data_IF_285200764773
#
_entry.id   IF_285200764773
#
_cell.length_a   1.000
_cell.length_b   1.000
_cell.length_c   1.000
_cell.angle_alpha   90.00
_cell.angle_beta   90.00
_cell.angle_gamma   90.00
#
_symmetry.space_group_name_H-M   'P 1'
#
loop_
_entity.id
_entity.type
_entity.pdbx_description
1 polymer ?
#
# COMPACT_ATOMS: atom_id res chain seq x y z
N UNK A 1 -22.79 3.70 -32.73
CA UNK A 1 -21.95 4.42 -32.52
C UNK A 1 -21.40 4.43 -31.17
N UNK A 2 -20.77 4.32 -30.37
CA UNK A 2 -20.35 4.03 -28.93
C UNK A 2 -18.98 3.82 -28.67
N UNK A 3 -17.97 3.61 -29.83
CA UNK A 3 -16.50 2.99 -29.60
C UNK A 3 -15.75 3.91 -29.71
N UNK A 4 -16.22 4.86 -30.66
CA UNK A 4 -14.98 6.14 -30.97
C UNK A 4 -15.05 7.28 -29.85
N UNK A 5 -15.78 7.03 -28.67
CA UNK A 5 -15.45 8.09 -27.47
C UNK A 5 -14.08 7.18 -26.35
N UNK A 6 -14.43 5.68 -26.10
CA UNK A 6 -13.55 5.12 -25.23
C UNK A 6 -12.21 5.50 -25.23
N UNK A 7 -11.98 5.24 -26.91
CA UNK A 7 -10.23 5.34 -27.43
C UNK A 7 -10.00 6.52 -27.15
N UNK A 8 -10.91 7.81 -27.33
CA UNK A 8 -10.23 9.35 -27.34
C UNK A 8 -10.09 9.32 -25.92
N UNK A 9 -11.30 9.14 -24.93
CA UNK A 9 -10.79 9.41 -23.57
C UNK A 9 -9.93 8.48 -22.92
N UNK A 10 -9.49 7.20 -22.89
CA UNK A 10 -8.00 6.72 -23.03
C UNK A 10 -6.95 7.33 -22.80
N UNK A 11 -6.90 7.70 -24.77
CA UNK A 11 -5.61 8.72 -25.05
C UNK A 11 -5.47 10.08 -24.08
N UNK A 12 -6.43 10.44 -23.64
CA UNK A 12 -6.38 11.82 -23.30
C UNK A 12 -6.00 11.54 -21.11
N UNK A 13 -6.65 10.38 -20.87
CA UNK A 13 -6.00 9.77 -19.51
C UNK A 13 -4.80 9.79 -19.77
N UNK A 14 -4.35 8.86 -20.89
CA UNK A 14 -2.69 8.32 -20.41
C UNK A 14 -1.88 9.53 -21.09
N UNK A 15 -2.04 10.49 -21.50
CA UNK A 15 -1.58 11.80 -22.23
C UNK A 15 -1.92 13.10 -21.04
N UNK A 16 -2.48 13.01 -20.05
CA UNK A 16 -2.44 13.81 -18.91
C UNK A 16 -1.61 13.05 -17.60
N UNK A 17 -1.68 11.70 -17.91
CA UNK A 17 -0.87 10.80 -16.75
C UNK A 17 0.67 11.17 -17.12
N UNK A 18 1.06 10.85 -18.15
CA UNK A 18 2.30 11.33 -19.22
C UNK A 18 2.81 12.80 -19.13
N UNK A 19 2.04 13.73 -18.99
CA UNK A 19 2.18 14.85 -18.79
C UNK A 19 2.48 15.38 -17.61
N UNK A 20 1.57 14.89 -15.88
CA UNK A 20 1.70 14.68 -14.98
C UNK A 20 3.36 14.00 -14.35
N UNK A 21 3.54 13.24 -14.85
CA UNK A 21 5.27 12.34 -15.00
C UNK A 21 5.84 13.34 -15.64
N UNK A 22 5.66 13.41 -16.51
CA UNK A 22 7.11 14.44 -17.28
C UNK A 22 7.14 15.79 -16.28
N UNK A 23 6.00 16.61 -15.70
CA UNK A 23 6.25 17.71 -14.81
C UNK A 23 7.40 17.62 -13.50
N UNK A 24 7.32 16.12 -13.17
CA UNK A 24 7.78 15.65 -11.93
C UNK A 24 9.71 15.74 -11.62
N UNK A 25 10.00 15.66 -13.16
CA UNK A 25 11.26 15.99 -13.14
C UNK A 25 11.97 16.63 -13.67
N UNK A 26 11.37 17.75 -13.52
CA UNK A 26 11.98 19.19 -13.71
C UNK A 26 11.77 20.04 -12.66
N UNK A 27 10.87 19.67 -11.83
CA UNK A 27 10.66 20.73 -10.26
C UNK A 27 11.87 20.40 -9.18
N UNK A 28 11.83 21.68 -8.53
CA UNK A 28 13.09 21.52 -7.77
C UNK A 28 12.67 20.89 -6.18
N UNK A 29 13.67 20.26 -6.03
CA UNK A 29 13.61 19.35 -4.55
C UNK A 29 12.94 20.06 -3.39
N UNK A 30 13.97 21.79 -3.56
CA UNK A 30 13.66 22.92 -2.30
C UNK A 30 11.97 23.32 -2.86
N UNK A 31 11.80 23.92 -3.49
CA UNK A 31 10.51 25.07 -3.88
C UNK A 31 9.67 24.20 -4.57
N UNK A 32 9.93 23.12 -4.96
CA UNK A 32 8.80 22.61 -5.95
C UNK A 32 8.11 23.23 -7.53
N UNK A 33 9.44 24.63 -7.87
CA UNK A 33 9.13 25.17 -9.17
C UNK A 33 10.18 24.50 -9.84
N UNK A 34 10.23 24.42 -10.85
CA UNK A 34 11.06 25.00 -11.96
C UNK A 34 12.26 25.79 -12.18
N UNK A 35 13.53 25.41 -11.98
CA UNK A 35 14.16 26.03 -12.82
C UNK A 35 15.37 25.53 -13.08
N UNK A 36 16.26 26.44 -14.02
CA UNK A 36 17.55 25.60 -14.58
C UNK A 36 18.41 24.60 -13.63
N UNK A 37 19.01 23.96 -14.22
CA UNK A 37 19.59 22.75 -13.31
C UNK A 37 21.12 23.62 -12.97
N UNK A 38 21.56 24.44 -13.46
CA UNK A 38 22.80 24.91 -12.74
C UNK A 38 22.74 26.16 -11.87
N UNK A 39 21.40 26.58 -11.51
CA UNK A 39 20.77 27.49 -10.25
C UNK A 39 20.76 26.99 -8.84
N UNK A 40 21.38 27.11 -8.11
CA UNK A 40 21.71 26.84 -7.02
C UNK A 40 19.95 27.57 -6.28
N UNK A 41 19.43 26.85 -6.18
CA UNK A 41 18.12 26.79 -5.44
C UNK A 41 18.23 27.53 -3.67
N UNK A 42 18.49 28.86 -3.99
CA UNK A 42 18.17 30.13 -2.48
C UNK A 42 16.84 29.70 -2.08
N UNK A 43 15.67 28.44 -2.34
CA UNK A 43 14.95 28.88 -1.37
C UNK A 43 14.99 27.85 -0.43
N UNK A 44 14.21 28.29 1.29
CA UNK A 44 14.29 27.44 2.46
C UNK A 44 13.22 26.79 2.10
N UNK A 45 13.24 25.79 2.84
CA UNK A 45 12.32 24.92 2.91
C UNK A 45 11.06 24.73 3.22
N UNK A 46 9.89 24.70 2.42
CA UNK A 46 8.31 25.08 2.26
C UNK A 46 7.87 24.56 3.29
N UNK A 47 8.32 23.71 4.21
CA UNK A 47 7.51 22.81 4.94
C UNK A 47 7.67 23.67 6.38
N UNK A 48 8.72 24.62 6.60
CA UNK A 48 9.17 24.60 7.90
C UNK A 48 10.22 25.76 7.96
N UNK A 49 9.99 25.96 6.40
CA UNK A 49 11.42 27.77 6.54
C UNK A 49 12.69 27.66 6.42
N UNK A 50 13.21 26.53 6.95
CA UNK A 50 14.72 25.87 7.29
C UNK A 50 15.66 26.08 5.98
N UNK A 51 17.02 26.78 5.96
CA UNK A 51 18.03 26.17 5.22
C UNK A 51 18.59 24.78 4.98
N UNK A 52 18.74 24.59 6.29
CA UNK A 52 19.43 23.08 6.62
C UNK A 52 19.22 21.72 5.94
N UNK A 53 17.85 21.73 5.30
CA UNK A 53 17.39 20.48 4.55
C UNK A 53 16.42 20.80 3.20
N UNK A 54 16.56 20.00 2.45
CA UNK A 54 15.87 20.10 1.39
C UNK A 54 14.50 19.63 2.17
N UNK A 55 13.12 20.07 1.01
CA UNK A 55 11.82 20.17 1.55
C UNK A 55 11.19 18.77 1.31
N UNK A 56 11.75 17.70 0.50
CA UNK A 56 11.28 16.22 0.48
C UNK A 56 12.32 15.61 1.74
N UNK A 57 13.07 15.90 2.52
CA UNK A 57 13.69 16.11 3.67
C UNK A 57 12.54 14.92 4.63
N UNK A 58 12.73 13.77 4.96
CA UNK A 58 12.48 13.00 6.24
C UNK A 58 12.49 13.39 7.56
N UNK A 59 13.57 14.28 7.70
CA UNK A 59 14.01 14.96 8.92
C UNK A 59 13.00 16.03 8.94
N UNK A 60 12.69 16.70 8.00
CA UNK A 60 12.43 17.69 8.01
C UNK A 60 10.65 17.59 9.65
N UNK A 61 11.17 19.14 10.16
CA UNK A 61 10.53 19.02 11.50
C UNK A 61 8.89 19.50 11.43
N UNK A 62 8.54 19.70 10.42
CA UNK A 62 7.01 19.68 9.66
C UNK A 62 6.74 18.49 9.22
N UNK A 63 7.51 17.79 8.69
CA UNK A 63 7.19 16.51 8.39
C UNK A 63 7.13 15.22 9.14
N UNK A 64 7.69 15.45 10.51
CA UNK A 64 7.51 14.92 11.17
C UNK A 64 6.48 14.50 11.83
N UNK A 65 6.06 16.24 12.47
CA UNK A 65 4.89 16.47 13.21
C UNK A 65 3.79 16.09 12.60
N UNK A 66 3.76 16.41 10.72
CA UNK A 66 2.70 15.92 10.11
C UNK A 66 2.32 14.44 10.26
N UNK A 67 3.62 13.46 10.14
CA UNK A 67 3.45 12.22 10.82
C UNK A 67 3.17 11.99 11.65
N UNK A 68 3.14 12.15 12.59
CA UNK A 68 2.26 12.25 14.02
C UNK A 68 0.83 12.01 13.88
N UNK A 69 1.07 13.30 13.33
CA UNK A 69 -0.86 13.49 13.05
C UNK A 69 -1.64 12.68 12.37
N UNK A 70 -0.90 12.03 11.61
CA UNK A 70 -1.69 10.85 10.36
C UNK A 70 -1.64 9.65 11.24
N UNK A 71 -0.56 9.24 11.97
CA UNK A 71 -0.92 8.28 12.41
C UNK A 71 -1.87 8.11 13.64
N UNK A 72 -1.69 9.13 14.16
CA UNK A 72 -2.98 9.36 15.28
C UNK A 72 -4.32 9.38 14.79
N UNK A 73 -4.35 10.51 13.59
CA UNK A 73 -5.72 10.50 13.17
C UNK A 73 -6.20 9.03 12.75
N UNK A 74 -5.08 7.88 12.21
CA UNK A 74 -5.60 6.65 11.61
C UNK A 74 -5.91 5.96 12.67
N UNK A 75 -5.24 5.84 13.95
CA UNK A 75 -4.91 4.79 14.78
C UNK A 75 -6.09 5.35 15.83
N UNK A 76 -6.53 6.50 16.09
CA UNK A 76 -7.62 6.87 16.79
C UNK A 76 -9.09 6.99 15.87
N UNK A 77 -9.20 6.84 14.63
CA UNK A 77 -10.11 6.98 14.04
C UNK A 77 -10.81 8.43 14.23
N UNK A 78 -9.98 9.51 14.33
CA UNK A 78 -10.53 10.69 14.32
C UNK A 78 -9.88 11.33 12.91
N UNK A 79 -10.51 13.09 13.02
CA UNK A 79 -10.01 13.68 11.66
C UNK A 79 -8.51 14.27 12.12
N UNK A 80 -7.47 14.67 11.06
CA UNK A 80 -6.36 15.58 10.85
C UNK A 80 -6.57 16.52 11.45
N UNK A 81 -7.35 17.05 11.38
CA UNK A 81 -7.81 18.36 12.43
C UNK A 81 -8.25 18.06 13.74
N UNK A 82 -8.60 17.58 14.10
CA UNK A 82 -8.52 16.89 15.95
C UNK A 82 -7.58 16.29 16.55
N UNK A 83 -6.82 15.21 15.51
CA UNK A 83 -5.18 15.01 15.36
C UNK A 83 -4.44 16.38 16.01
N UNK A 84 -4.28 17.13 14.91
CA UNK A 84 -3.73 18.10 15.01
C UNK A 84 -3.80 18.97 16.87
N UNK A 85 -4.89 19.24 16.87
CA UNK A 85 -5.54 19.48 18.18
C UNK A 85 -5.01 19.36 19.08
N UNK A 86 -5.08 18.13 19.60
CA UNK A 86 -4.01 17.17 20.06
C UNK A 86 -2.62 17.07 20.36
N UNK A 87 -2.32 16.85 18.82
CA UNK A 87 -0.52 17.10 18.99
C UNK A 87 -0.09 18.55 19.35
N UNK A 88 -1.03 19.58 19.07
CA UNK A 88 -0.50 20.86 19.60
C UNK A 88 -0.53 20.98 20.76
N UNK A 89 -1.83 20.26 21.81
CA UNK A 89 -1.88 20.38 22.90
C UNK A 89 -1.07 19.62 24.15
N UNK A 90 -0.19 18.09 23.25
CA UNK A 90 0.61 17.87 24.03
C UNK A 90 1.77 18.32 23.94
N UNK A 91 2.35 18.92 22.85
CA UNK A 91 3.80 19.48 22.64
C UNK A 91 3.63 20.81 23.90
N UNK A 92 2.20 21.74 23.90
CA UNK A 92 2.07 23.00 25.00
C UNK A 92 2.32 22.53 25.65
N UNK A 93 1.77 21.53 26.45
CA UNK A 93 1.65 20.85 28.03
C UNK A 93 3.34 20.03 28.35
N UNK A 94 4.05 19.45 27.42
CA UNK A 94 5.43 18.97 27.55
C UNK A 94 6.43 20.33 27.49
N UNK A 95 6.09 21.54 26.93
CA UNK A 95 6.85 22.75 27.19
C UNK A 95 6.64 23.36 28.91
N UNK A 96 5.08 22.93 29.23
CA UNK A 96 5.09 23.38 30.62
C UNK A 96 5.40 22.58 32.07
N UNK A 97 6.01 21.47 31.22
CA UNK A 97 5.99 20.20 32.35
C UNK A 97 7.49 19.96 32.56
N UNK A 98 8.54 20.72 33.46
CA UNK A 98 9.70 20.28 34.09
C UNK A 98 9.31 19.38 35.41
N UNK A 99 8.14 18.63 35.02
CA UNK A 99 7.81 17.61 36.23
C UNK A 99 7.85 16.30 35.61
N UNK A 100 8.70 15.60 36.04
CA UNK A 100 8.34 14.00 35.61
C UNK A 100 6.89 13.64 35.68
N UNK A 101 5.65 13.57 34.87
CA UNK A 101 4.31 12.75 35.83
C UNK A 101 4.80 10.97 36.19
N UNK A 102 3.98 11.36 37.47
CA UNK A 102 3.61 10.17 38.61
C UNK A 102 3.79 9.11 37.40
N UNK A 103 4.10 7.97 37.81
CA UNK A 103 4.50 6.62 37.23
C UNK A 103 2.84 6.63 36.11
N UNK A 104 3.11 6.14 34.60
CA UNK A 104 1.81 5.06 34.20
C UNK A 104 1.23 4.25 35.33
N UNK A 105 0.18 4.62 35.18
CA UNK A 105 -1.25 3.30 35.65
C UNK A 105 -0.87 2.11 34.55
N UNK A 106 -0.83 0.91 35.90
CA UNK A 106 -0.32 0.05 34.56
C UNK A 106 -1.89 -0.79 33.98
N UNK A 107 -3.12 -0.32 33.96
CA UNK A 107 -4.02 -0.22 33.66
C UNK A 107 -4.11 -0.85 31.89
N UNK A 108 -3.04 0.30 31.21
CA UNK A 108 -3.42 0.53 29.57
C UNK A 108 -2.63 -0.74 29.06
N UNK A 109 -1.34 -1.28 29.80
CA UNK A 109 -0.60 -2.07 29.52
C UNK A 109 -1.05 -3.57 29.53
N UNK A 110 -2.05 -3.87 31.09
CA UNK A 110 -3.02 -5.19 30.94
C UNK A 110 -3.98 -5.45 30.11
N UNK A 111 -4.70 -3.88 29.71
CA UNK A 111 -5.85 -4.29 28.41
C UNK A 111 -5.11 -4.50 27.17
N UNK A 112 -4.12 -4.10 26.81
CA UNK A 112 -3.30 -4.79 25.43
C UNK A 112 -2.50 -5.71 26.04
N UNK A 113 -1.57 -6.20 26.90
CA UNK A 113 -1.47 -7.80 27.05
C UNK A 113 -2.81 -8.86 27.05
N UNK A 114 -4.22 -8.58 27.73
CA UNK A 114 -5.23 -9.41 27.37
C UNK A 114 -5.97 -9.28 25.81
N UNK A 115 -5.74 -8.19 25.25
CA UNK A 115 -6.34 -8.59 23.93
C UNK A 115 -5.47 -8.92 22.77
N UNK A 116 -4.21 -9.16 23.23
CA UNK A 116 -2.66 -9.29 22.79
C UNK A 116 -3.21 -11.20 22.51
N UNK A 117 -3.20 -11.43 23.97
CA UNK A 117 -3.61 -12.95 24.20
C UNK A 117 -4.83 -13.96 23.76
N UNK A 118 -5.70 -13.18 23.52
CA UNK A 118 -6.77 -13.20 22.88
C UNK A 118 -6.69 -13.34 21.19
N UNK A 119 -6.39 -12.23 20.74
CA UNK A 119 -6.75 -12.00 19.45
C UNK A 119 -5.82 -12.96 18.86
N UNK A 120 -4.66 -12.89 18.96
CA UNK A 120 -3.73 -14.15 18.43
C UNK A 120 -4.16 -15.19 18.22
N UNK A 121 -4.72 -16.37 19.03
CA UNK A 121 -4.77 -17.52 19.16
C UNK A 121 -6.25 -17.36 17.88
N UNK A 122 -6.93 -16.20 18.06
CA UNK A 122 -8.08 -16.54 16.99
C UNK A 122 -7.87 -16.16 15.60
N UNK A 123 -6.63 -15.43 15.29
CA UNK A 123 -6.02 -15.34 13.94
C UNK A 123 -5.07 -16.21 13.32
N UNK A 124 -4.54 -17.22 14.33
CA UNK A 124 -3.72 -18.25 13.95
C UNK A 124 -4.94 -19.48 14.05
N UNK A 125 -5.91 -19.99 14.81
CA UNK A 125 -6.72 -20.18 14.21
C UNK A 125 -7.78 -19.94 12.32
N UNK A 126 -8.16 -18.83 12.76
CA UNK A 126 -8.48 -18.64 11.00
C UNK A 126 -7.44 -18.71 9.84
N UNK A 127 -6.22 -18.63 10.84
CA UNK A 127 -4.93 -19.13 9.19
C UNK A 127 -5.10 -20.46 9.40
N UNK A 128 -5.25 -21.40 9.77
CA UNK A 128 -5.52 -22.43 10.10
C UNK A 128 -6.38 -23.22 9.29
N UNK A 129 -7.72 -22.71 9.59
CA UNK A 129 -9.02 -23.35 8.92
C UNK A 129 -8.12 -22.48 7.31
N UNK A 130 -8.24 -21.19 6.84
CA UNK A 130 -8.12 -20.86 5.82
C UNK A 130 -7.02 -22.17 5.12
N UNK A 131 -5.83 -22.56 5.71
CA UNK A 131 -4.85 -23.38 4.62
C UNK A 131 -5.52 -24.77 4.68
N UNK A 132 -6.51 -25.30 5.38
CA UNK A 132 -7.26 -26.32 5.03
C UNK A 132 -8.06 -25.85 4.26
N UNK A 133 -8.56 -24.80 4.04
CA UNK A 133 -9.63 -24.59 2.55
C UNK A 133 -9.19 -24.35 1.31
N UNK A 134 -8.05 -24.30 0.92
CA UNK A 134 -6.74 -23.85 0.57
C UNK A 134 -6.39 -25.33 -0.29
N UNK A 135 -6.13 -26.21 1.11
CA UNK A 135 -5.56 -27.48 0.57
C UNK A 135 -6.51 -28.35 -0.40
N UNK A 136 -8.09 -28.15 0.32
CA UNK A 136 -9.14 -28.76 -0.15
C UNK A 136 -9.66 -28.06 -1.41
N UNK A 137 -9.08 -26.74 -1.80
CA UNK A 137 -9.54 -26.31 -2.61
C UNK A 137 -8.83 -26.95 -4.23
N UNK A 138 -7.26 -27.06 -3.97
CA UNK A 138 -6.12 -27.24 -4.50
C UNK A 138 -6.51 -28.92 -4.99
N UNK A 139 -7.19 -29.74 -4.09
CA UNK A 139 -7.29 -30.91 -4.54
C UNK A 139 -9.23 -31.11 -5.23
N UNK A 140 -9.58 -30.31 -5.46
CA UNK A 140 -10.83 -30.37 -6.73
C UNK A 140 -10.33 -30.22 -7.77
N UNK A 141 -9.28 -28.44 -7.92
CA UNK A 141 -8.64 -28.04 -9.26
C UNK A 141 -7.89 -29.88 -9.62
N UNK A 142 -7.08 -30.38 -9.19
CA UNK A 142 -6.12 -31.50 -9.47
C UNK A 142 -7.03 -32.83 -9.61
N UNK A 143 -8.46 -32.96 -9.05
CA UNK A 143 -9.50 -33.88 -9.67
C UNK A 143 -9.76 -33.55 -10.95
N UNK A 144 -10.15 -32.04 -11.36
CA UNK A 144 -10.62 -31.42 -12.61
C UNK A 144 -9.33 -31.55 -13.57
N UNK A 145 -8.16 -31.05 -13.54
CA UNK A 145 -7.30 -31.34 -14.10
C UNK A 145 -7.26 -32.76 -14.82
N UNK A 146 -6.96 -33.98 -13.67
CA UNK A 146 -7.22 -35.22 -14.11
C UNK A 146 -8.48 -35.87 -14.91
N UNK A 147 -9.52 -35.69 -14.52
CA UNK A 147 -10.70 -36.03 -15.36
C UNK A 147 -10.73 -35.39 -17.01
N UNK A 148 -10.30 -34.20 -16.97
CA UNK A 148 -10.12 -33.70 -17.92
C UNK A 148 -8.68 -34.12 -19.38
N UNK A 149 -7.63 -34.58 -18.26
CA UNK A 149 -6.49 -35.40 -19.01
C UNK A 149 -7.15 -36.94 -19.34
N UNK A 150 -7.48 -37.45 -18.65
CA UNK A 150 -9.05 -38.97 -18.96
C UNK A 150 -9.17 -38.84 -20.36
N UNK A 151 -10.23 -37.95 -20.39
CA UNK A 151 -11.22 -37.66 -21.59
C UNK A 151 -10.25 -37.62 -22.71
N UNK A 152 -9.73 -36.17 -22.61
CA UNK A 152 -8.55 -36.10 -23.92
C UNK A 152 -7.47 -37.69 -24.03
N UNK A 153 -6.87 -38.17 -23.20
CA UNK A 153 -6.20 -39.34 -23.59
C UNK A 153 -7.00 -40.51 -24.17
N UNK A 154 -9.14 -40.65 -23.87
CA UNK A 154 -9.45 -41.86 -24.60
C UNK A 154 -9.59 -40.90 -25.61
N UNK A 155 -10.21 -39.89 -26.39
CA UNK A 155 -10.17 -38.76 -27.55
C UNK A 155 -9.10 -39.69 -28.12
N UNK A 156 -7.96 -39.22 -27.80
CA UNK A 156 -6.82 -39.99 -28.64
C UNK A 156 -6.74 -41.02 -29.24
N UNK A 157 -6.71 -41.70 -28.26
CA UNK A 157 -6.83 -43.27 -28.50
C UNK A 157 -7.98 -43.74 -29.07
N UNK A 158 -9.22 -43.15 -29.09
CA UNK A 158 -10.66 -43.72 -30.37
C UNK A 158 -10.28 -42.67 -31.40
N UNK A 159 -9.49 -42.05 -32.23
CA UNK A 159 -9.19 -40.61 -32.86
C UNK A 159 -7.68 -40.79 -33.30
N UNK A 160 -6.73 -41.76 -33.78
CA UNK A 160 -5.64 -41.56 -33.91
C UNK A 160 -5.22 -40.82 -35.36
N UNK A 161 -5.98 -40.58 -36.01
CA UNK A 161 -5.44 -40.26 -37.40
C UNK A 161 -6.02 -38.65 -37.65
N UNK A 162 -6.72 -38.19 -36.35
CA UNK A 162 -7.22 -36.79 -36.11
C UNK A 162 -6.51 -35.80 -35.20
N UNK A 163 -5.06 -36.07 -34.90
CA UNK A 163 -4.30 -35.34 -33.95
C UNK A 163 -2.90 -35.20 -34.03
N UNK A 164 -3.01 -34.98 -35.96
CA UNK A 164 -1.66 -33.82 -36.45
C UNK A 164 -1.63 -32.45 -36.51
N UNK A 165 -2.33 -31.75 -35.49
CA UNK A 165 -1.88 -30.24 -35.28
C UNK A 165 -2.93 -29.48 -34.57
N UNK A 166 -2.98 -29.59 -33.35
CA UNK A 166 -3.42 -29.13 -31.78
C UNK A 166 -1.65 -29.43 -31.15
N UNK A 167 -1.64 -27.51 -31.26
CA UNK A 167 -0.39 -26.87 -30.75
C UNK A 167 -0.93 -27.12 -28.75
N UNK A 168 0.49 -27.67 -28.24
CA UNK A 168 0.40 -27.66 -26.93
C UNK A 168 0.62 -26.48 -26.54
N UNK A 169 -0.28 -25.75 -26.06
CA UNK A 169 -0.39 -24.76 -25.15
C UNK A 169 -1.06 -25.33 -23.63
N UNK A 170 -0.26 -24.67 -22.88
CA UNK A 170 -0.54 -24.86 -21.22
C UNK A 170 0.46 -25.64 -21.09
N UNK A 171 1.57 -25.84 -20.60
CA UNK A 171 2.50 -25.78 -20.02
C UNK A 171 3.47 -24.83 -19.23
N UNK A 172 3.13 -23.96 -19.17
CA UNK A 172 3.87 -22.65 -18.72
C UNK A 172 3.16 -21.38 -17.74
N UNK A 173 1.72 -21.67 -17.52
CA UNK A 173 0.67 -21.30 -16.29
C UNK A 173 0.96 -20.98 -15.10
N UNK A 174 2.00 -21.90 -14.77
CA UNK A 174 2.68 -22.04 -13.16
C UNK A 174 4.06 -21.84 -12.95
N UNK A 175 4.84 -20.79 -13.01
CA UNK A 175 5.90 -20.64 -11.99
C UNK A 175 6.08 -19.37 -12.17
#
# INVERSE_FOLDING_TARGET
MASMSYQVLQVLVVRTHLLKMRIQHNCCKKCGRPHPNNVECATRCVNCGSHTHESDCNECPAFLEMKKILKMAYLEGITVGEARTRVTNLNNASTRRLAPPARPDPQPLQELRTLGESTMPMINEKIGNLTEYLAKTNDRFDRFDQRFDDKFSLYRDSNPERLGGIPVLYRHAIS
#
